data_IF_244979318327
#
_entry.id   IF_244979318327
#
_cell.length_a   1.000
_cell.length_b   1.000
_cell.length_c   1.000
_cell.angle_alpha   90.00
_cell.angle_beta   90.00
_cell.angle_gamma   90.00
#
_symmetry.space_group_name_H-M   'P 1'
#
loop_
_entity.id
_entity.type
_entity.pdbx_description
1 polymer ?
#
# COMPACT_ATOMS: atom_id res chain seq x y z
N UNK A 1 29.57 -27.61 -55.59
CA UNK A 1 28.42 -27.07 -54.65
C UNK A 1 28.82 -27.87 -53.35
N UNK A 2 29.07 -26.92 -52.07
CA UNK A 2 29.02 -27.59 -50.68
C UNK A 2 28.19 -27.36 -49.88
N UNK A 3 27.29 -27.85 -49.31
CA UNK A 3 25.74 -27.56 -48.60
C UNK A 3 26.40 -27.09 -47.21
N UNK A 4 26.33 -26.00 -47.10
CA UNK A 4 26.64 -25.53 -45.52
C UNK A 4 25.06 -26.07 -44.32
N UNK A 5 25.80 -27.03 -43.35
CA UNK A 5 24.63 -27.83 -42.47
C UNK A 5 24.56 -25.92 -41.93
N UNK A 6 23.11 -25.59 -42.18
CA UNK A 6 22.94 -24.78 -40.27
C UNK A 6 23.30 -25.30 -38.93
N UNK A 7 23.93 -25.07 -38.35
CA UNK A 7 23.72 -25.24 -36.92
C UNK A 7 23.18 -24.71 -36.19
N UNK A 8 21.80 -25.17 -36.18
CA UNK A 8 20.86 -24.68 -35.23
C UNK A 8 20.98 -25.15 -34.25
N UNK A 9 22.03 -24.43 -32.96
CA UNK A 9 22.09 -24.40 -31.34
C UNK A 9 20.89 -23.82 -31.02
N UNK A 10 19.69 -25.57 -30.60
CA UNK A 10 18.38 -25.22 -30.03
C UNK A 10 19.06 -24.46 -28.53
N UNK A 11 19.01 -23.41 -28.24
CA UNK A 11 18.80 -23.26 -27.07
C UNK A 11 17.81 -24.39 -26.18
N UNK A 12 18.24 -24.75 -25.01
CA UNK A 12 17.57 -25.79 -24.17
C UNK A 12 16.06 -25.38 -23.85
N UNK A 13 14.94 -25.93 -23.71
CA UNK A 13 14.24 -24.77 -23.35
C UNK A 13 13.82 -24.37 -22.51
N UNK A 14 13.60 -22.95 -22.33
CA UNK A 14 13.71 -22.01 -20.99
C UNK A 14 12.90 -22.79 -20.12
N UNK A 15 14.06 -23.54 -18.58
CA UNK A 15 13.20 -24.26 -17.73
C UNK A 15 11.97 -23.50 -17.38
N UNK A 16 10.91 -23.31 -17.47
CA UNK A 16 8.66 -22.73 -17.34
C UNK A 16 9.22 -23.05 -15.38
N UNK A 17 9.71 -22.38 -14.57
CA UNK A 17 9.52 -22.44 -13.28
C UNK A 17 8.08 -22.83 -13.16
N UNK A 18 7.45 -23.12 -12.47
CA UNK A 18 6.51 -22.90 -12.45
C UNK A 18 5.95 -21.61 -10.76
N UNK A 19 4.77 -21.47 -10.65
CA UNK A 19 4.78 -20.65 -9.11
C UNK A 19 4.42 -21.94 -8.05
N UNK A 20 5.60 -21.71 -6.79
CA UNK A 20 5.22 -22.59 -5.22
C UNK A 20 4.37 -21.75 -4.91
N UNK A 21 2.96 -22.12 -4.29
CA UNK A 21 2.33 -22.03 -3.22
C UNK A 21 3.38 -21.30 -2.30
N UNK A 22 4.16 -21.97 -1.54
CA UNK A 22 5.35 -21.38 -0.35
C UNK A 22 5.62 -19.94 -0.92
N UNK A 23 5.56 -19.71 -2.26
CA UNK A 23 6.55 -18.10 -2.66
C UNK A 23 5.70 -16.95 -2.04
N UNK A 24 4.02 -17.33 -1.89
CA UNK A 24 3.19 -16.49 -1.15
C UNK A 24 3.74 -15.69 -0.20
N UNK A 25 3.82 -16.77 1.30
CA UNK A 25 4.34 -16.67 2.62
C UNK A 25 5.77 -15.94 2.42
N UNK A 26 6.92 -16.79 1.85
CA UNK A 26 8.08 -16.59 1.75
C UNK A 26 8.49 -15.45 0.90
N UNK A 27 8.18 -14.61 0.06
CA UNK A 27 8.38 -13.79 -0.74
C UNK A 27 7.25 -12.50 -0.47
N UNK A 28 6.12 -12.57 0.25
CA UNK A 28 4.81 -11.65 0.33
C UNK A 28 4.15 -11.36 -0.98
N UNK A 29 4.04 -12.27 -1.58
CA UNK A 29 3.54 -11.78 -2.77
C UNK A 29 2.03 -12.70 -3.30
N UNK A 30 0.99 -12.47 -3.71
CA UNK A 30 -0.47 -12.69 -3.97
C UNK A 30 -0.74 -13.34 -5.39
N UNK A 31 -1.18 -14.23 -5.37
CA UNK A 31 -1.70 -14.49 -6.86
C UNK A 31 -2.84 -14.11 -7.09
N UNK A 32 -2.66 -13.48 -8.54
CA UNK A 32 -3.84 -12.58 -9.19
C UNK A 32 -4.60 -12.64 -10.65
N UNK A 33 -4.10 -13.88 -10.93
CA UNK A 33 -4.52 -14.59 -11.74
C UNK A 33 -4.27 -16.16 -12.24
N UNK A 34 -5.17 -16.53 -12.49
CA UNK A 34 -4.45 -18.62 -13.16
C UNK A 34 -5.45 -18.33 -14.46
N UNK A 35 -4.92 -19.38 -14.90
CA UNK A 35 -5.46 -19.41 -17.01
C UNK A 35 -6.61 -20.77 -16.57
N UNK A 36 -7.07 -20.92 -17.50
CA UNK A 36 -7.97 -22.02 -17.98
C UNK A 36 -8.00 -23.67 -17.13
N UNK A 37 -6.98 -23.74 -17.12
CA UNK A 37 -6.50 -24.97 -16.39
C UNK A 37 -6.07 -24.98 -15.33
N UNK A 38 -5.75 -23.84 -14.05
CA UNK A 38 -5.58 -23.45 -12.87
C UNK A 38 -4.36 -23.28 -12.82
N UNK A 39 -3.37 -22.62 -13.84
CA UNK A 39 -1.93 -22.84 -13.50
C UNK A 39 -1.82 -20.89 -13.06
N UNK A 40 -0.86 -20.87 -12.12
CA UNK A 40 -0.76 -19.36 -11.91
C UNK A 40 0.23 -18.31 -13.08
N UNK A 41 -0.90 -17.43 -13.72
CA UNK A 41 -0.59 -16.51 -14.97
C UNK A 41 0.40 -15.08 -14.49
N UNK A 42 0.01 -14.88 -13.63
CA UNK A 42 -0.05 -13.10 -12.37
C UNK A 42 0.34 -13.41 -11.06
N UNK A 43 1.12 -13.14 -10.74
CA UNK A 43 1.13 -12.79 -9.16
C UNK A 43 1.57 -11.49 -8.90
N UNK A 44 1.33 -10.27 -7.63
CA UNK A 44 2.09 -9.50 -7.95
C UNK A 44 2.32 -9.35 -5.97
N UNK A 45 3.12 -8.28 -6.07
CA UNK A 45 3.98 -8.08 -4.76
C UNK A 45 3.62 -7.52 -3.99
N UNK A 46 3.63 -8.08 -2.84
CA UNK A 46 1.99 -7.30 -1.77
C UNK A 46 2.74 -6.23 -0.91
N UNK A 47 4.10 -6.01 -0.76
CA UNK A 47 4.45 -4.93 -0.60
C UNK A 47 4.51 -3.51 -1.67
N UNK A 48 4.55 -4.24 -2.47
CA UNK A 48 4.23 -2.89 -3.65
C UNK A 48 2.68 -2.28 -3.44
N UNK A 49 1.46 -2.78 -2.96
CA UNK A 49 0.22 -2.88 -2.88
C UNK A 49 0.04 -2.19 -1.65
N UNK A 50 0.76 -2.34 -0.53
CA UNK A 50 0.40 -2.07 0.61
C UNK A 50 1.06 -0.75 1.49
N UNK A 51 2.33 -1.06 0.76
CA UNK A 51 3.23 0.38 1.58
C UNK A 51 4.20 1.38 0.19
N UNK A 52 3.91 1.07 -1.15
CA UNK A 52 4.45 1.37 -2.15
C UNK A 52 6.29 1.07 -2.41
N UNK A 53 6.80 1.86 -3.14
CA UNK A 53 8.38 1.45 -3.30
C UNK A 53 8.90 2.19 -2.07
N UNK A 54 9.81 1.83 -1.41
CA UNK A 54 10.62 3.15 -0.70
C UNK A 54 11.78 3.64 -1.21
N UNK A 55 11.88 4.50 -1.05
CA UNK A 55 12.59 5.98 -2.15
C UNK A 55 14.28 5.42 -1.57
N UNK A 56 15.06 5.61 -3.01
CA UNK A 56 15.98 5.28 -2.73
C UNK A 56 17.04 6.18 -2.05
N UNK A 57 18.18 6.27 -1.00
CA UNK A 57 19.14 6.74 -0.24
C UNK A 57 20.17 7.85 -1.86
N UNK A 58 20.15 7.48 -2.78
CA UNK A 58 20.87 8.20 -3.54
C UNK A 58 20.43 8.65 -4.94
N UNK A 59 18.60 8.25 -4.98
CA UNK A 59 18.17 8.64 -6.01
C UNK A 59 18.02 10.44 -6.11
N UNK A 60 17.90 11.10 -7.46
CA UNK A 60 17.95 12.34 -7.69
C UNK A 60 16.35 12.28 -8.24
N UNK A 61 15.61 11.26 -8.18
CA UNK A 61 14.52 11.70 -8.85
C UNK A 61 13.30 10.75 -7.93
N UNK A 62 12.13 10.89 -7.73
CA UNK A 62 11.32 10.16 -6.97
C UNK A 62 10.79 9.25 -7.84
N UNK A 63 10.91 8.23 -6.91
CA UNK A 63 10.96 6.12 -7.04
C UNK A 63 9.17 6.07 -7.77
N UNK A 64 9.07 5.83 -9.12
CA UNK A 64 7.49 5.94 -9.43
C UNK A 64 6.68 4.04 -8.81
N UNK A 65 5.88 4.32 -8.48
CA UNK A 65 5.13 3.87 -7.06
C UNK A 65 3.81 2.47 -8.13
N UNK A 66 4.71 2.32 -9.00
CA UNK A 66 3.62 1.26 -9.84
C UNK A 66 3.96 -0.51 -9.01
N UNK A 67 2.82 -1.07 -9.17
CA UNK A 67 3.16 -2.27 -8.47
C UNK A 67 3.62 -3.45 -9.49
N UNK A 68 4.52 -3.77 -8.55
CA UNK A 68 4.94 -5.00 -9.29
C UNK A 68 4.64 -6.19 -9.77
N UNK A 69 4.40 -6.65 -10.88
CA UNK A 69 3.57 -7.97 -11.20
C UNK A 69 4.98 -8.84 -11.96
N UNK A 70 4.52 -10.25 -11.49
CA UNK A 70 5.16 -10.68 -11.81
C UNK A 70 4.82 -12.13 -13.22
N UNK A 71 5.21 -12.39 -14.27
CA UNK A 71 4.92 -13.56 -15.00
C UNK A 71 5.85 -14.06 -14.97
N UNK A 72 5.59 -16.03 -15.64
CA UNK A 72 6.14 -17.07 -15.52
C UNK A 72 7.26 -16.49 -16.43
N UNK A 73 8.67 -17.25 -16.53
CA UNK A 73 9.31 -18.30 -15.58
C UNK A 73 9.29 -17.76 -14.00
N UNK A 74 9.12 -18.11 -12.79
CA UNK A 74 8.59 -17.75 -11.61
C UNK A 74 9.72 -18.27 -10.54
N UNK A 75 10.68 -17.14 -10.70
CA UNK A 75 12.63 -17.20 -10.11
C UNK A 75 12.50 -16.77 -9.04
N UNK A 76 12.83 -17.49 -8.06
CA UNK A 76 12.77 -17.04 -6.60
C UNK A 76 13.45 -15.69 -6.82
N UNK A 77 14.97 -15.64 -7.25
CA UNK A 77 15.99 -14.76 -7.08
C UNK A 77 14.98 -13.39 -7.68
N UNK A 78 14.04 -12.86 -8.46
CA UNK A 78 13.25 -12.09 -8.96
C UNK A 78 12.91 -11.11 -7.95
N UNK A 79 12.22 -12.14 -7.09
CA UNK A 79 11.60 -11.38 -5.89
C UNK A 79 12.31 -10.96 -5.08
N UNK A 80 13.24 -11.20 -4.60
CA UNK A 80 14.30 -11.05 -3.52
C UNK A 80 15.11 -9.60 -3.93
N UNK A 81 15.20 -9.65 -5.49
CA UNK A 81 16.45 -8.14 -5.97
C UNK A 81 14.77 -7.18 -5.76
N UNK A 82 14.16 -7.85 -6.40
CA UNK A 82 13.27 -6.79 -6.20
C UNK A 82 12.46 -6.05 -4.46
N UNK A 83 12.33 -7.13 -3.86
CA UNK A 83 12.25 -6.83 -2.50
C UNK A 83 13.77 -5.93 -1.60
N UNK A 84 14.48 -6.58 -1.95
CA UNK A 84 15.63 -5.69 -1.28
C UNK A 84 15.75 -4.24 -2.05
N UNK A 85 15.60 -4.20 -3.14
CA UNK A 85 16.11 -2.67 -3.79
C UNK A 85 14.89 -1.84 -3.92
N UNK A 86 13.16 -2.35 -3.42
CA UNK A 86 12.25 -1.60 -3.39
C UNK A 86 11.67 -1.73 -1.88
N UNK A 87 11.97 -2.51 -1.61
CA UNK A 87 11.38 -2.42 0.03
C UNK A 87 12.23 -2.98 0.90
N UNK A 88 14.03 -2.55 0.82
CA UNK A 88 14.38 -2.86 1.90
C UNK A 88 14.50 -3.06 3.26
N UNK A 89 13.79 -2.22 3.54
CA UNK A 89 13.24 -1.61 5.18
C UNK A 89 12.25 -2.90 5.64
N UNK A 90 11.21 -2.42 5.02
CA UNK A 90 9.98 -3.72 5.17
C UNK A 90 10.32 -4.91 4.60
N UNK A 91 11.15 -5.58 3.91
CA UNK A 91 11.46 -7.10 4.00
C UNK A 91 12.12 -6.88 4.44
N UNK A 92 13.68 -6.19 5.23
CA UNK A 92 14.24 -6.63 6.79
C UNK A 92 13.23 -6.95 7.67
N UNK A 93 12.12 -6.21 8.01
CA UNK A 93 11.30 -6.39 9.11
C UNK A 93 10.36 -7.71 8.60
N UNK A 94 9.94 -8.01 7.36
CA UNK A 94 9.10 -8.98 7.06
C UNK A 94 10.16 -10.59 7.44
N UNK A 95 11.37 -10.20 6.86
CA UNK A 95 12.29 -11.40 7.12
C UNK A 95 12.36 -11.90 8.77
N UNK A 96 12.71 -10.83 9.56
CA UNK A 96 12.70 -11.21 10.63
C UNK A 96 11.47 -12.00 11.48
N UNK A 97 9.86 -11.66 10.74
CA UNK A 97 8.94 -11.94 11.38
C UNK A 97 9.19 -13.79 11.28
N UNK A 98 8.36 -14.55 12.14
CA UNK A 98 7.86 -15.90 12.29
C UNK A 98 6.86 -16.20 11.12
N UNK A 99 6.60 -17.60 10.73
CA UNK A 99 5.59 -18.06 9.94
C UNK A 99 4.40 -17.57 10.00
N UNK A 100 4.08 -17.44 11.05
CA UNK A 100 2.51 -16.94 11.41
C UNK A 100 2.20 -15.38 11.67
N UNK A 101 3.24 -14.55 12.01
CA UNK A 101 3.44 -13.23 11.83
C UNK A 101 3.29 -12.76 10.26
N UNK A 102 4.14 -13.65 10.01
CA UNK A 102 4.16 -12.93 8.14
C UNK A 102 2.46 -12.87 7.19
N UNK A 103 2.19 -14.04 8.19
CA UNK A 103 0.56 -14.11 7.56
C UNK A 103 -0.05 -12.99 7.84
N UNK A 104 -0.10 -12.69 8.88
CA UNK A 104 -0.97 -11.80 9.28
C UNK A 104 -0.30 -9.64 8.88
N UNK A 105 0.95 -9.92 8.70
CA UNK A 105 1.81 -8.60 8.33
C UNK A 105 0.97 -7.90 7.24
N UNK A 106 0.02 -8.40 6.37
CA UNK A 106 -0.31 -7.65 5.20
C UNK A 106 -2.08 -7.40 5.83
N UNK A 107 -2.28 -8.21 6.68
CA UNK A 107 -3.58 -7.90 7.25
C UNK A 107 -4.24 -6.39 7.68
N UNK A 108 -5.84 -6.15 7.21
CA UNK A 108 -5.73 -4.97 7.99
C UNK A 108 -4.92 -3.37 7.34
N UNK A 109 -4.24 -3.68 6.66
CA UNK A 109 -3.32 -2.79 5.84
C UNK A 109 -4.43 -2.32 4.52
N UNK A 110 -3.95 -0.88 4.68
CA UNK A 110 -5.08 0.36 3.69
C UNK A 110 -3.71 0.04 2.36
N UNK A 111 -4.38 -0.29 1.20
CA UNK A 111 -3.05 -0.26 0.20
C UNK A 111 -3.06 1.62 -0.05
N UNK A 112 -2.07 1.17 -0.77
CA UNK A 112 -0.88 2.25 -0.43
C UNK A 112 -1.42 3.70 -0.85
N UNK A 113 -1.72 3.25 -2.37
CA UNK A 113 -2.85 4.09 -3.34
C UNK A 113 -3.91 4.62 -2.82
N UNK A 114 -4.44 4.04 -1.37
CA UNK A 114 -6.11 4.73 -0.98
C UNK A 114 -5.64 5.66 0.22
N UNK A 115 -4.08 5.40 0.80
CA UNK A 115 -3.49 6.10 1.46
C UNK A 115 -3.17 7.67 0.78
N UNK A 116 -3.45 8.78 1.55
CA UNK A 116 -3.33 10.29 1.42
C UNK A 116 -2.05 10.68 1.15
N UNK A 117 -1.25 10.04 1.81
CA UNK A 117 0.22 10.09 1.84
C UNK A 117 0.56 9.64 0.70
N UNK A 118 0.02 9.03 -0.66
CA UNK A 118 0.55 7.96 -1.59
C UNK A 118 0.26 9.41 -2.58
N UNK A 119 -0.35 10.31 -2.49
CA UNK A 119 -0.44 11.21 -3.26
C UNK A 119 -0.10 13.02 -3.24
N UNK A 120 0.37 13.05 -1.67
CA UNK A 120 0.56 14.18 -1.55
C UNK A 120 2.51 13.91 -1.18
N UNK A 121 3.09 15.25 -0.92
CA UNK A 121 4.52 15.40 -0.80
C UNK A 121 4.88 15.19 0.58
N UNK A 122 5.48 14.63 1.53
CA UNK A 122 6.00 14.11 3.01
C UNK A 122 6.42 15.83 3.60
N UNK A 123 6.84 16.41 2.80
CA UNK A 123 7.22 17.41 3.25
C UNK A 123 6.49 18.81 3.57
N UNK A 124 4.95 18.30 3.79
CA UNK A 124 3.89 18.97 4.47
C UNK A 124 3.11 17.64 5.55
N UNK A 125 3.97 17.80 6.68
CA UNK A 125 3.20 16.54 7.81
C UNK A 125 1.98 17.58 8.45
N UNK A 126 1.68 18.64 7.96
CA UNK A 126 0.42 19.25 8.87
C UNK A 126 -0.21 19.77 7.11
N UNK A 127 -1.65 19.47 7.33
CA UNK A 127 -2.35 19.88 6.27
C UNK A 127 -3.51 21.17 7.47
N UNK A 128 -3.29 22.38 7.48
CA UNK A 128 -3.84 23.02 7.41
C UNK A 128 -5.10 23.68 6.63
N UNK A 129 -6.04 23.58 7.83
CA UNK A 129 -7.53 23.61 6.85
C UNK A 129 -8.04 25.08 7.44
N UNK A 130 -8.30 25.55 6.54
CA UNK A 130 -9.47 26.88 7.52
C UNK A 130 -10.83 26.87 7.16
N UNK A 131 -11.59 26.16 7.77
CA UNK A 131 -12.94 25.63 7.24
C UNK A 131 -13.80 27.12 8.31
N UNK A 132 -14.34 27.90 7.62
CA UNK A 132 -15.15 28.67 8.16
C UNK A 132 -16.43 27.93 8.62
N UNK A 133 -16.81 28.50 9.65
CA UNK A 133 -17.08 28.49 11.27
C UNK A 133 -18.88 28.00 10.31
N UNK A 134 -19.64 28.56 9.70
CA UNK A 134 -21.00 28.29 9.16
C UNK A 134 -21.44 26.85 8.15
N UNK A 135 -19.44 26.31 7.77
CA UNK A 135 -19.45 24.98 7.05
C UNK A 135 -19.94 24.57 7.78
N UNK A 136 -19.05 24.03 8.98
CA UNK A 136 -19.09 23.30 10.76
C UNK A 136 -20.20 23.43 11.45
N UNK A 137 -21.32 24.31 11.41
CA UNK A 137 -22.54 24.24 12.06
C UNK A 137 -23.33 23.99 11.03
N UNK A 138 -23.66 24.49 10.10
CA UNK A 138 -24.67 23.93 9.17
C UNK A 138 -24.70 22.74 8.66
N UNK A 139 -23.42 22.74 7.76
CA UNK A 139 -23.25 21.41 7.03
C UNK A 139 -23.06 20.10 7.81
N UNK A 140 -22.30 19.95 8.98
CA UNK A 140 -21.80 19.08 9.41
C UNK A 140 -22.48 18.80 10.88
N UNK A 141 -22.74 19.86 11.76
CA UNK A 141 -23.81 20.19 12.65
C UNK A 141 -25.34 19.46 12.44
N UNK A 142 -26.05 20.42 11.44
CA UNK A 142 -27.09 19.85 11.53
C UNK A 142 -27.37 18.45 10.66
N UNK A 143 -26.34 17.89 9.53
CA UNK A 143 -26.37 16.52 8.87
C UNK A 143 -26.10 15.59 10.24
N UNK A 144 -25.48 15.65 11.08
CA UNK A 144 -24.80 14.90 12.40
C UNK A 144 -26.20 15.30 13.68
N UNK A 145 -26.18 16.11 13.62
CA UNK A 145 -26.76 16.75 15.15
C UNK A 145 -27.94 17.42 14.66
N UNK A 146 -28.96 16.70 13.85
CA UNK A 146 -30.55 17.33 13.48
C UNK A 146 -31.24 17.14 15.11
N UNK A 147 -32.07 17.92 15.26
CA UNK A 147 -32.91 18.21 16.53
C UNK A 147 -34.01 17.67 16.57
N UNK A 148 -34.58 16.61 15.40
CA UNK A 148 -35.47 15.55 15.10
C UNK A 148 -34.72 14.11 15.56
N UNK A 149 -33.53 14.16 15.68
CA UNK A 149 -32.99 13.05 16.07
C UNK A 149 -32.70 12.50 18.04
N UNK A 150 -33.53 12.38 18.89
CA UNK A 150 -33.54 12.54 20.45
C UNK A 150 -32.42 12.59 20.86
N UNK A 151 -32.00 11.38 20.32
CA UNK A 151 -30.59 10.65 20.54
C UNK A 151 -29.42 11.30 21.26
N UNK A 152 -28.73 12.49 20.66
CA UNK A 152 -27.92 13.18 21.02
C UNK A 152 -27.71 14.47 20.53
N UNK A 153 -27.93 15.14 21.42
CA UNK A 153 -27.58 16.50 21.16
C UNK A 153 -26.49 16.91 21.53
N UNK A 154 -25.80 18.16 20.56
CA UNK A 154 -24.45 18.69 20.16
C UNK A 154 -23.47 18.91 21.87
N UNK A 155 -24.14 19.28 23.02
CA UNK A 155 -23.43 19.25 23.99
C UNK A 155 -22.84 18.03 24.72
N UNK A 156 -23.84 16.91 23.84
CA UNK A 156 -23.45 15.82 24.50
C UNK A 156 -22.57 14.92 24.01
N UNK A 157 -22.16 15.29 22.29
CA UNK A 157 -20.96 14.81 21.75
C UNK A 157 -19.78 15.57 21.84
N UNK A 158 -19.97 16.83 22.25
CA UNK A 158 -18.47 18.10 22.57
C UNK A 158 -17.90 17.73 24.08
N UNK A 159 -18.71 16.42 24.61
CA UNK A 159 -18.10 16.09 25.45
C UNK A 159 -16.98 14.91 25.51
N UNK A 160 -17.57 14.30 24.68
CA UNK A 160 -16.47 13.27 24.13
C UNK A 160 -15.49 13.69 23.46
N UNK A 161 -15.03 14.81 23.11
CA UNK A 161 -14.12 15.80 22.63
C UNK A 161 -13.06 16.20 23.85
N UNK A 162 -13.37 15.98 24.59
CA UNK A 162 -12.63 16.99 26.31
C UNK A 162 -12.71 17.95 26.41
N UNK A 163 -12.71 18.82 27.16
CA UNK A 163 -13.30 19.95 27.69
C UNK A 163 -11.93 20.96 26.65
N UNK A 164 -12.51 21.97 25.88
CA UNK A 164 -12.23 22.92 25.62
C UNK A 164 -12.00 24.44 26.49
N UNK A 165 -11.04 24.86 26.93
CA UNK A 165 -10.50 26.12 27.69
C UNK A 165 -11.99 27.14 26.93
N UNK A 166 -12.91 27.57 27.31
CA UNK A 166 -13.30 28.72 26.84
C UNK A 166 -12.44 29.98 27.21
N UNK A 167 -11.55 30.42 26.39
CA UNK A 167 -11.01 31.91 26.79
C UNK A 167 -12.24 33.02 26.15
N UNK A 168 -13.10 33.12 26.79
CA UNK A 168 -13.84 34.79 26.95
C UNK A 168 -12.66 35.52 28.08
N UNK A 169 -12.04 36.06 26.91
CA UNK A 169 -11.36 37.58 27.51
C UNK A 169 -12.06 38.77 27.09
N UNK A 170 -13.12 39.31 27.12
CA UNK A 170 -13.81 40.17 26.62
C UNK A 170 -12.83 41.51 26.81
N UNK A 171 -13.23 41.96 25.09
CA UNK A 171 -13.03 43.14 24.80
C UNK A 171 -14.13 44.25 25.17
N UNK A 172 -13.96 44.80 26.14
CA UNK A 172 -14.58 46.07 26.69
C UNK A 172 -13.98 47.20 26.71
N UNK A 173 -14.42 48.03 26.05
CA UNK A 173 -13.82 49.19 25.64
C UNK A 173 -13.27 50.01 26.79
#
# INVERSE_FOLDING_TARGET
MQRLKPSVSSKPPSRKTPFQPAHELQYGLNVMAKDVSGVVCSVRCQFCKYFGREESKNGKRRRTQNQKFYKPPYRPQYYTDHNTTAHGIKWAQYQALSSDEKSAFFSGQISHNNQLSSHYEVESSTLSFDIPEHIVTDLIGKIFFNDEDEGASEPVALRAFGNYPRNNQLFSN
#
